data_IF_627515197242
#
_entry.id   IF_627515197242
#
_cell.length_a   1.000
_cell.length_b   1.000
_cell.length_c   1.000
_cell.angle_alpha   90.00
_cell.angle_beta   90.00
_cell.angle_gamma   90.00
#
_symmetry.space_group_name_H-M   'P 1'
#
loop_
_entity.id
_entity.type
_entity.pdbx_description
1 polymer ?
#
# COMPACT_ATOMS: atom_id res chain seq x y z
N UNK A 1 23.15 1.76 -16.53
CA UNK A 1 21.65 1.06 -16.64
C UNK A 1 20.60 1.93 -15.97
N UNK A 2 19.72 2.25 -16.23
CA UNK A 2 18.23 2.90 -15.23
C UNK A 2 17.34 1.75 -15.04
N UNK A 3 16.84 1.93 -13.99
CA UNK A 3 15.26 0.99 -13.37
C UNK A 3 14.17 1.57 -13.20
N UNK A 4 13.41 1.49 -13.51
CA UNK A 4 11.98 2.36 -12.93
C UNK A 4 11.32 1.46 -12.74
N UNK A 5 10.58 1.39 -11.20
CA UNK A 5 9.58 0.66 -10.87
C UNK A 5 8.44 1.19 -10.56
N UNK A 6 7.39 0.72 -10.72
CA UNK A 6 5.85 1.84 -9.89
C UNK A 6 4.95 0.89 -8.75
N UNK A 7 4.52 1.26 -7.89
CA UNK A 7 3.30 0.66 -7.52
C UNK A 7 2.10 1.41 -7.08
N UNK A 8 1.01 0.94 -7.31
CA UNK A 8 -0.31 1.98 -6.85
C UNK A 8 -0.34 2.33 -5.36
N UNK A 9 -1.19 2.97 -4.76
CA UNK A 9 -1.90 3.23 -3.83
C UNK A 9 -3.14 2.32 -3.92
N UNK A 10 -3.67 2.05 -2.68
CA UNK A 10 -4.52 1.59 -2.30
C UNK A 10 -6.05 1.87 -1.38
N UNK A 11 -7.32 0.99 -1.51
CA UNK A 11 -8.29 1.45 -0.51
C UNK A 11 -8.97 0.55 -0.08
N UNK A 12 -9.35 0.59 0.82
CA UNK A 12 -9.87 -0.94 1.59
C UNK A 12 -11.15 -0.41 1.89
N UNK A 13 -12.58 -1.18 0.78
CA UNK A 13 -13.91 -0.53 0.70
C UNK A 13 -14.75 -1.10 1.63
N UNK A 14 -14.24 -2.46 1.96
CA UNK A 14 -14.90 -3.46 2.99
C UNK A 14 -13.87 -4.48 3.35
N UNK A 15 -14.38 -4.82 4.89
CA UNK A 15 -13.41 -6.02 6.01
C UNK A 15 -12.56 -4.71 6.75
N UNK A 16 -12.95 -3.45 6.97
CA UNK A 16 -12.27 -2.25 7.87
C UNK A 16 -12.27 -3.08 9.28
N UNK A 17 -10.91 -2.93 10.16
CA UNK A 17 -10.93 -3.89 11.10
C UNK A 17 -10.24 -5.49 11.36
N UNK A 18 -11.83 -5.73 10.62
CA UNK A 18 -12.15 -7.15 10.65
C UNK A 18 -10.56 -7.78 9.89
N UNK A 19 -9.90 -7.49 8.58
CA UNK A 19 -9.17 -7.65 7.84
C UNK A 19 -7.90 -7.88 8.81
N UNK A 20 -7.62 -7.37 10.26
CA UNK A 20 -6.64 -7.85 10.98
C UNK A 20 -6.86 -9.20 11.36
N UNK A 21 -7.69 -10.39 11.23
CA UNK A 21 -7.41 -11.25 11.74
C UNK A 21 -8.70 -12.29 11.28
N UNK A 22 -7.52 -13.38 11.13
CA UNK A 22 -8.44 -14.48 9.73
C UNK A 22 -9.37 -15.11 10.44
N UNK A 23 -10.25 -15.64 9.60
CA UNK A 23 -10.15 -15.66 8.28
C UNK A 23 -10.99 -14.75 7.19
N UNK A 24 -11.09 -13.34 8.33
CA UNK A 24 -11.91 -11.91 7.42
C UNK A 24 -11.23 -11.76 6.47
N UNK A 25 -12.24 -11.59 5.36
CA UNK A 25 -11.41 -10.96 4.17
C UNK A 25 -11.72 -9.40 3.92
N UNK A 26 -10.75 -8.60 3.17
CA UNK A 26 -10.98 -7.32 2.83
C UNK A 26 -10.87 -6.78 1.52
N UNK A 27 -11.75 -6.45 0.97
CA UNK A 27 -11.94 -5.82 -0.42
C UNK A 27 -10.85 -4.70 -0.80
N UNK A 28 -10.28 -4.65 -1.09
CA UNK A 28 -9.43 -3.61 -1.54
C UNK A 28 -9.23 -3.27 -3.19
N UNK A 29 -8.92 -2.02 -3.26
CA UNK A 29 -8.80 -1.52 -4.63
C UNK A 29 -7.58 -0.99 -4.87
N UNK A 30 -6.73 -1.24 -5.85
CA UNK A 30 -5.98 -0.43 -6.31
C UNK A 30 -6.38 0.99 -6.57
N UNK A 31 -5.38 1.98 -6.82
CA UNK A 31 -5.84 3.19 -7.27
C UNK A 31 -4.82 3.45 -8.14
N UNK A 32 -5.38 4.47 -9.11
CA UNK A 32 -4.44 5.48 -10.10
C UNK A 32 -3.21 6.10 -9.46
N UNK A 33 -3.16 5.99 -8.30
CA UNK A 33 -2.06 7.28 -8.17
C UNK A 33 -1.04 5.95 -7.82
N UNK A 34 0.57 6.48 -8.11
CA UNK A 34 1.62 5.46 -8.22
C UNK A 34 2.84 6.20 -7.33
N UNK A 35 3.53 5.34 -6.47
CA UNK A 35 4.96 5.95 -6.20
C UNK A 35 5.99 5.58 -7.15
N UNK A 36 6.81 5.83 -7.53
CA UNK A 36 7.45 5.40 -8.52
C UNK A 36 9.06 5.35 -7.60
N UNK A 37 10.17 4.51 -7.94
CA UNK A 37 11.62 4.30 -7.32
C UNK A 37 12.11 4.21 -8.86
N UNK A 38 13.22 4.76 -8.78
CA UNK A 38 14.14 4.88 -9.46
C UNK A 38 15.54 4.71 -9.26
N UNK A 39 16.07 3.73 -9.64
CA UNK A 39 17.38 3.05 -9.38
C UNK A 39 18.60 3.25 -10.46
N UNK A 40 19.51 3.58 -10.57
CA UNK A 40 20.38 4.24 -11.42
C UNK A 40 22.02 4.18 -10.50
N UNK A 41 23.21 3.85 -11.29
CA UNK A 41 24.35 3.72 -10.60
C UNK A 41 24.54 4.91 -9.99
N UNK A 42 25.75 5.14 -9.04
CA UNK A 42 26.11 6.17 -8.52
C UNK A 42 27.42 6.47 -9.19
N UNK A 43 27.98 5.87 -9.85
CA UNK A 43 29.35 6.05 -10.56
C UNK A 43 29.05 5.38 -11.76
N UNK A 44 29.64 6.14 -12.66
CA UNK A 44 29.77 5.34 -14.35
C UNK A 44 30.89 4.47 -14.09
N UNK A 45 32.13 4.41 -13.40
CA UNK A 45 32.95 3.60 -13.89
C UNK A 45 33.77 3.06 -12.53
N UNK A 46 34.04 1.95 -12.12
CA UNK A 46 34.88 1.53 -11.34
C UNK A 46 36.47 1.97 -11.04
N UNK A 47 36.93 2.46 -10.03
CA UNK A 47 38.12 2.13 -9.19
C UNK A 47 38.67 0.98 -9.64
N UNK A 48 40.02 1.22 -9.71
CA UNK A 48 41.09 -0.20 -9.35
C UNK A 48 40.90 -0.99 -8.58
N UNK A 49 41.11 -0.09 -7.28
CA UNK A 49 40.77 -0.84 -5.54
C UNK A 49 39.17 -1.27 -5.28
N UNK A 50 38.36 -1.11 -6.31
CA UNK A 50 36.63 -1.22 -5.30
C UNK A 50 36.49 -2.96 -4.98
N UNK A 51 37.47 -3.47 -5.92
CA UNK A 51 37.12 -5.31 -5.46
C UNK A 51 37.82 -5.20 -4.18
N UNK A 52 37.91 -4.04 -3.15
CA UNK A 52 38.04 -4.63 -1.93
C UNK A 52 36.89 -4.07 -0.66
N UNK A 53 36.60 -2.98 -1.41
CA UNK A 53 35.98 -2.52 -0.32
C UNK A 53 34.64 -3.41 -0.12
N UNK A 54 34.64 -2.99 1.82
CA UNK A 54 33.80 -3.93 2.18
C UNK A 54 32.39 -2.75 2.25
N UNK A 55 32.02 -1.76 1.65
CA UNK A 55 30.85 -1.12 1.95
C UNK A 55 30.95 -0.42 0.10
N UNK A 56 29.39 -0.23 0.00
CA UNK A 56 29.31 0.46 -0.64
C UNK A 56 28.20 1.69 -0.33
N UNK A 57 28.17 2.84 -1.43
CA UNK A 57 27.37 4.22 -1.33
C UNK A 57 26.15 3.59 -1.77
N UNK A 58 25.43 4.80 -1.13
CA UNK A 58 23.68 4.60 -1.51
C UNK A 58 23.67 6.04 -0.96
N UNK A 59 22.66 6.73 -1.98
CA UNK A 59 22.15 7.72 -2.06
C UNK A 59 20.16 7.49 -2.52
N UNK A 60 19.90 8.12 -1.36
CA UNK A 60 18.62 8.26 -1.60
C UNK A 60 17.88 9.92 -1.59
N UNK A 61 16.92 10.22 -2.80
CA UNK A 61 16.46 11.49 -3.02
C UNK A 61 15.20 11.55 -3.02
N UNK A 62 14.67 12.34 -2.09
CA UNK A 62 12.80 12.25 -2.58
C UNK A 62 12.81 14.01 -2.49
N UNK A 63 12.67 14.43 -3.93
CA UNK A 63 12.67 15.58 -4.64
C UNK A 63 11.70 16.34 -3.80
N UNK A 64 10.78 15.97 -3.46
CA UNK A 64 8.66 16.36 -3.22
C UNK A 64 9.34 16.78 -1.62
N UNK A 65 10.13 16.05 -0.86
CA UNK A 65 10.54 16.50 0.77
C UNK A 65 11.86 17.45 0.73
N UNK A 66 12.11 17.59 -0.53
CA UNK A 66 13.64 18.55 -0.78
C UNK A 66 14.48 17.64 0.60
N UNK A 67 14.42 16.14 0.20
CA UNK A 67 15.46 15.41 1.15
C UNK A 67 16.51 14.59 0.12
N UNK A 68 17.89 14.44 1.22
CA UNK A 68 18.93 13.75 0.20
C UNK A 68 18.98 12.82 1.36
N UNK A 69 19.39 11.39 1.40
CA UNK A 69 20.00 11.15 2.46
C UNK A 69 21.05 9.85 1.89
N UNK A 70 22.31 9.71 2.92
CA UNK A 70 23.28 9.22 2.60
C UNK A 70 23.75 7.72 3.36
N UNK A 71 23.97 6.78 2.88
CA UNK A 71 24.63 5.75 3.48
C UNK A 71 25.81 5.14 2.92
N UNK A 72 26.21 4.23 3.88
CA UNK A 72 27.28 3.07 3.52
C UNK A 72 26.48 1.72 3.56
N UNK A 73 25.85 1.25 2.98
CA UNK A 73 25.91 -0.05 2.80
C UNK A 73 26.62 -1.46 2.84
N UNK A 74 26.87 -2.26 4.18
CA UNK A 74 28.03 -3.59 4.18
C UNK A 74 27.60 -4.28 3.24
N UNK A 75 28.45 -4.78 2.68
CA UNK A 75 28.41 -5.98 1.14
C UNK A 75 28.09 -7.06 2.15
N UNK A 76 28.67 -7.40 3.24
CA UNK A 76 28.47 -9.08 3.85
C UNK A 76 27.28 -8.75 4.55
N UNK A 77 26.97 -7.85 5.60
CA UNK A 77 25.92 -7.62 6.72
C UNK A 77 24.35 -7.36 6.31
N UNK A 78 24.90 -6.99 4.86
CA UNK A 78 23.69 -6.07 4.24
C UNK A 78 22.56 -4.94 5.07
N UNK A 79 23.51 -4.25 6.34
CA UNK A 79 23.19 -3.18 6.60
C UNK A 79 23.34 -1.59 6.18
N UNK A 80 22.31 -1.17 6.32
CA UNK A 80 22.93 0.44 6.22
C UNK A 80 23.29 1.33 7.40
N UNK A 81 24.51 2.06 7.03
CA UNK A 81 24.76 2.70 8.47
C UNK A 81 24.75 4.29 7.64
N UNK A 82 24.31 5.60 7.84
CA UNK A 82 23.77 6.64 7.85
C UNK A 82 25.10 7.32 7.47
N UNK A 83 25.08 8.12 7.08
CA UNK A 83 26.44 9.26 6.64
C UNK A 83 25.90 10.27 6.83
N UNK A 84 24.70 10.89 6.38
CA UNK A 84 23.89 11.88 6.30
C UNK A 84 23.31 12.92 7.95
N UNK A 85 22.42 13.61 7.61
CA UNK A 85 21.83 14.44 9.01
C UNK A 85 20.41 13.13 9.24
N UNK A 86 20.40 12.88 10.84
CA UNK A 86 19.28 11.95 10.87
C UNK A 86 17.89 12.72 10.80
N UNK A 87 17.75 13.87 10.42
CA UNK A 87 16.40 14.53 9.92
C UNK A 87 16.05 14.14 8.22
N UNK A 88 16.90 13.72 7.59
CA UNK A 88 16.56 12.82 6.32
C UNK A 88 16.37 11.22 6.13
N UNK A 89 16.37 10.55 7.22
CA UNK A 89 16.00 9.22 6.66
C UNK A 89 14.16 8.89 7.38
N UNK A 90 13.92 8.11 6.58
CA UNK A 90 12.87 7.10 6.12
C UNK A 90 13.16 5.36 6.90
N UNK A 91 12.34 4.75 7.72
CA UNK A 91 12.91 3.56 7.91
C UNK A 91 12.31 2.89 6.81
N UNK A 92 11.16 2.99 6.31
CA UNK A 92 10.62 2.03 5.36
C UNK A 92 11.62 1.90 4.11
N UNK A 93 12.20 2.79 3.91
CA UNK A 93 13.20 3.15 2.65
C UNK A 93 14.59 2.10 3.15
N UNK A 94 15.07 2.05 4.28
CA UNK A 94 16.22 1.58 4.67
C UNK A 94 15.79 0.04 5.10
N UNK A 95 14.96 -0.44 4.93
CA UNK A 95 14.33 -1.37 5.58
C UNK A 95 14.13 -2.26 4.14
N UNK A 96 13.18 -1.28 2.90
CA UNK A 96 13.44 -1.78 1.73
C UNK A 96 14.55 -2.06 1.05
N UNK A 97 15.53 -1.35 0.98
CA UNK A 97 17.07 -1.47 0.98
C UNK A 97 17.92 -2.23 1.10
N UNK A 98 17.41 -2.51 2.33
CA UNK A 98 18.47 -3.64 3.20
C UNK A 98 18.47 -5.00 2.77
N UNK A 99 16.41 -5.03 2.65
CA UNK A 99 16.29 -6.65 2.91
C UNK A 99 16.19 -6.09 0.67
N UNK A 100 16.12 -5.71 0.10
CA UNK A 100 16.14 -6.37 -1.41
C UNK A 100 17.65 -6.89 -1.78
N UNK A 101 18.80 -5.79 -1.08
CA UNK A 101 20.27 -6.68 -1.21
C UNK A 101 20.37 -7.89 -0.48
N UNK A 102 19.70 -7.97 0.22
CA UNK A 102 20.08 -9.58 1.18
C UNK A 102 19.27 -10.44 0.08
N UNK A 103 18.02 -10.26 -0.51
CA UNK A 103 17.14 -10.74 -0.96
C UNK A 103 18.17 -11.64 -2.45
N UNK A 104 18.35 -10.32 -3.53
CA UNK A 104 19.37 -10.69 -4.33
C UNK A 104 20.43 -11.20 -4.34
N UNK A 105 21.50 -11.35 -3.07
CA UNK A 105 22.20 -11.85 -2.67
C UNK A 105 22.05 -13.32 -2.50
N UNK A 106 20.91 -13.74 -1.79
CA UNK A 106 20.28 -15.12 -1.55
C UNK A 106 19.88 -15.71 -2.61
N UNK A 107 19.16 -15.11 -3.14
CA UNK A 107 18.18 -15.79 -4.34
C UNK A 107 19.59 -15.91 -5.79
N UNK A 108 20.03 -14.96 -6.10
CA UNK A 108 21.15 -15.46 -7.21
C UNK A 108 22.11 -16.00 -6.37
N UNK A 109 22.16 -17.51 -7.15
CA UNK A 109 23.55 -19.07 -6.56
C UNK A 109 24.39 -18.53 -7.66
N UNK A 110 23.83 -18.43 -8.97
CA UNK A 110 24.99 -18.15 -10.07
C UNK A 110 26.31 -17.61 -9.72
N UNK A 111 28.06 -17.84 -10.09
CA UNK A 111 28.70 -17.32 -9.84
C UNK A 111 28.71 -16.27 -11.05
N UNK A 112 28.65 -16.18 -12.19
CA UNK A 112 28.60 -15.32 -12.86
C UNK A 112 27.48 -14.15 -12.50
N UNK A 113 26.56 -14.37 -11.92
CA UNK A 113 25.51 -13.54 -12.11
C UNK A 113 25.82 -12.52 -10.75
N UNK A 114 26.32 -13.82 -9.46
CA UNK A 114 27.02 -12.73 -8.08
C UNK A 114 28.08 -11.75 -8.64
N UNK A 115 28.79 -12.16 -9.89
CA UNK A 115 29.82 -11.21 -9.94
C UNK A 115 29.11 -10.06 -10.42
N UNK A 116 27.98 -9.88 -11.50
CA UNK A 116 27.05 -8.74 -11.29
C UNK A 116 27.06 -7.88 -10.80
N UNK A 117 25.97 -8.69 -9.58
CA UNK A 117 25.16 -8.24 -8.96
C UNK A 117 26.43 -7.47 -7.70
N UNK A 118 27.26 -7.72 -7.82
CA UNK A 118 28.45 -7.40 -7.01
C UNK A 118 29.25 -6.41 -7.36
N UNK A 119 29.09 -5.82 -8.84
CA UNK A 119 29.93 -5.12 -9.67
C UNK A 119 29.06 -4.21 -9.83
N UNK A 120 27.56 -4.63 -10.11
CA UNK A 120 26.61 -3.09 -9.55
C UNK A 120 26.51 -2.58 -8.52
N UNK A 121 26.59 -3.36 -7.39
CA UNK A 121 26.44 -2.90 -6.32
C UNK A 121 27.91 -1.89 -5.39
N UNK A 122 29.29 -2.55 -6.64
CA UNK A 122 29.70 -1.48 -6.41
C UNK A 122 30.79 -0.08 -7.17
N UNK A 123 29.75 0.03 -7.91
CA UNK A 123 29.04 1.55 -8.75
C UNK A 123 28.31 2.31 -7.58
N UNK A 124 27.49 1.95 -6.84
CA UNK A 124 26.53 2.29 -5.49
C UNK A 124 25.45 2.75 -6.28
N UNK A 125 24.46 2.70 -5.13
CA UNK A 125 23.03 3.42 -5.57
C UNK A 125 22.54 4.62 -5.24
N UNK A 126 21.84 4.67 -6.75
CA UNK A 126 21.32 6.18 -6.28
C UNK A 126 19.78 5.82 -6.53
N UNK A 127 19.08 6.06 -5.65
CA UNK A 127 17.51 5.93 -5.65
C UNK A 127 16.96 6.95 -5.43
N UNK A 128 15.75 7.33 -6.60
CA UNK A 128 15.38 8.45 -6.59
C UNK A 128 13.67 7.99 -6.07
N UNK A 129 13.20 8.84 -5.54
CA UNK A 129 12.01 8.36 -5.19
C UNK A 129 10.76 9.75 -5.09
N UNK A 130 9.71 9.38 -5.52
CA UNK A 130 8.72 10.63 -6.29
C UNK A 130 7.46 9.40 -6.33
N UNK A 131 5.93 10.42 -5.89
CA UNK A 131 4.88 10.00 -5.70
C UNK A 131 3.95 10.79 -5.94
N UNK A 132 2.39 10.17 -6.55
CA UNK A 132 1.51 11.44 -6.98
C UNK A 132 1.31 11.55 -6.13
N UNK A 133 0.37 13.41 -6.54
CA UNK A 133 0.09 14.56 -5.19
C UNK A 133 -1.01 13.90 -4.46
N UNK A 134 -1.76 12.67 -5.53
CA UNK A 134 -3.12 11.63 -4.46
C UNK A 134 -2.36 11.53 -3.17
N UNK A 135 -1.31 10.90 -3.00
CA UNK A 135 -0.79 10.29 -1.60
C UNK A 135 -0.99 11.35 -0.63
N UNK A 136 -0.39 12.50 -0.47
CA UNK A 136 -1.02 13.98 0.27
C UNK A 136 -1.77 14.91 -0.07
N UNK A 137 -1.61 14.85 1.44
CA UNK A 137 -2.80 16.08 1.60
C UNK A 137 -2.15 17.97 1.30
N UNK A 138 -2.80 18.76 0.09
CA UNK A 138 -2.56 20.15 -0.63
C UNK A 138 -3.46 20.81 0.31
N UNK A 139 -4.25 20.74 1.26
CA UNK A 139 -4.96 21.44 2.03
C UNK A 139 -4.87 22.82 2.15
N UNK A 140 -3.83 22.72 3.61
CA UNK A 140 -3.10 23.99 3.76
C UNK A 140 -2.50 24.86 2.24
N UNK A 141 -2.24 24.07 1.27
CA UNK A 141 -1.73 25.08 0.53
C UNK A 141 -2.46 25.69 -0.08
N UNK A 142 -3.27 25.15 -0.58
CA UNK A 142 -4.50 25.92 -1.67
C UNK A 142 -5.46 26.80 -0.15
N UNK A 143 -5.54 26.57 1.04
CA UNK A 143 -6.20 27.14 1.72
C UNK A 143 -5.15 29.05 1.76
N UNK A 144 -4.17 28.65 1.69
CA UNK A 144 -2.99 29.20 2.09
C UNK A 144 -2.68 30.45 0.87
N UNK A 145 -3.37 29.99 -0.47
CA UNK A 145 -3.42 31.09 -1.27
C UNK A 145 -4.75 31.21 -1.78
N UNK A 146 -5.64 31.29 -0.78
CA UNK A 146 -6.74 32.13 -0.71
C UNK A 146 -8.17 30.85 -1.86
N UNK A 147 -7.23 30.02 -2.45
CA UNK A 147 -7.79 29.08 -3.52
C UNK A 147 -9.09 28.26 -3.00
N UNK A 148 -10.56 28.27 -3.81
CA UNK A 148 -11.23 27.05 -3.32
C UNK A 148 -11.06 25.51 -3.24
N UNK A 149 -11.34 25.09 -2.62
CA UNK A 149 -11.27 23.42 -2.64
C UNK A 149 -12.04 22.55 -3.34
N UNK A 150 -11.79 22.68 -4.72
CA UNK A 150 -12.02 22.37 -5.85
C UNK A 150 -11.20 21.08 -6.35
N UNK A 151 -11.87 19.90 -7.06
CA UNK A 151 -10.85 19.18 -7.88
C UNK A 151 -10.17 19.75 -8.71
N UNK A 152 -10.61 20.53 -9.41
CA UNK A 152 -10.28 21.84 -10.51
C UNK A 152 -8.66 22.01 -10.24
N UNK A 153 -8.23 22.86 -8.73
CA UNK A 153 -7.45 23.28 -8.20
C UNK A 153 -6.69 22.52 -7.92
N UNK A 154 -6.73 21.74 -7.47
CA UNK A 154 -5.89 20.29 -7.09
C UNK A 154 -5.61 19.42 -8.28
N UNK A 155 -6.24 19.86 -9.43
CA UNK A 155 -5.66 18.88 -10.82
C UNK A 155 -4.75 20.22 -11.56
N UNK A 156 -4.78 21.06 -11.08
CA UNK A 156 -3.73 22.59 -11.53
C UNK A 156 -3.01 22.50 -10.96
N UNK A 157 -2.16 21.80 -9.82
CA UNK A 157 -0.71 21.87 -9.37
C UNK A 157 -0.34 20.82 -10.21
N UNK A 158 1.16 21.07 -10.10
CA UNK A 158 2.12 20.45 -11.00
C UNK A 158 2.62 19.19 -10.38
N UNK A 159 2.35 18.26 -11.51
CA UNK A 159 2.67 16.48 -11.07
C UNK A 159 3.81 17.04 -10.11
N UNK A 160 3.78 15.94 -9.04
CA UNK A 160 5.11 15.60 -8.28
C UNK A 160 5.59 16.86 -7.28
N UNK A 161 4.18 17.63 -6.66
CA UNK A 161 4.60 19.18 -6.53
C UNK A 161 5.21 18.85 -4.79
N UNK A 162 6.15 20.24 -4.75
CA UNK A 162 6.76 19.77 -3.30
C UNK A 162 5.77 19.29 -1.89
N UNK A 163 5.77 18.62 -1.12
CA UNK A 163 4.85 18.76 -0.22
C UNK A 163 4.88 19.29 1.39
N UNK A 164 3.70 20.03 1.49
CA UNK A 164 3.77 20.89 2.80
C UNK A 164 3.63 19.58 3.97
N UNK A 165 4.30 20.03 5.37
CA UNK A 165 4.31 19.44 6.45
C UNK A 165 3.47 20.21 7.11
N UNK A 166 2.69 19.18 8.18
CA UNK A 166 2.11 19.52 9.24
C UNK A 166 2.63 20.63 10.04
N UNK A 167 2.83 21.85 10.13
CA UNK A 167 3.10 22.67 11.64
C UNK A 167 1.90 23.13 12.08
N UNK A 168 2.45 22.49 13.54
CA UNK A 168 1.23 22.71 14.49
C UNK A 168 1.69 24.37 15.10
N UNK A 169 0.89 25.17 14.17
CA UNK A 169 1.22 26.56 14.91
C UNK A 169 -0.36 26.94 15.10
N UNK A 170 -1.28 26.02 15.71
CA UNK A 170 -2.50 26.57 15.91
C UNK A 170 -2.43 27.20 17.85
N UNK A 171 -2.28 28.46 17.15
CA UNK A 171 -2.53 29.59 18.75
C UNK A 171 -1.17 29.65 19.69
N UNK A 172 -0.43 30.42 19.58
CA UNK A 172 0.15 31.28 20.79
C UNK A 172 0.57 30.36 21.59
N UNK A 173 0.18 29.21 22.19
CA UNK A 173 0.75 28.41 23.89
C UNK A 173 2.52 27.72 23.07
N UNK A 174 3.32 28.32 23.75
CA UNK A 174 4.16 27.27 23.37
C UNK A 174 4.40 26.64 24.38
N UNK A 175 3.69 25.31 23.99
CA UNK A 175 4.30 24.19 25.06
C UNK A 175 5.04 23.01 24.37
N UNK A 176 6.56 23.41 24.74
CA UNK A 176 7.56 22.99 23.98
C UNK A 176 8.00 21.35 23.51
N UNK A 177 6.80 20.70 23.33
CA UNK A 177 6.88 19.78 22.58
C UNK A 177 7.48 19.47 21.31
N UNK A 178 8.93 19.41 20.87
CA UNK A 178 9.34 19.46 19.51
C UNK A 178 8.54 18.20 18.81
N UNK A 179 7.33 18.52 18.01
CA UNK A 179 6.59 17.70 17.00
C UNK A 179 7.23 17.58 16.03
N UNK A 180 8.05 16.14 15.36
CA UNK A 180 8.51 16.45 13.82
C UNK A 180 7.17 16.99 13.02
N UNK A 181 7.83 17.80 11.69
CA UNK A 181 6.57 18.04 10.94
C UNK A 181 6.36 16.52 10.09
N UNK A 182 5.04 16.61 10.20
CA UNK A 182 4.33 15.19 9.78
C UNK A 182 3.80 16.01 8.67
N UNK A 183 4.35 14.46 7.61
CA UNK A 183 3.72 14.72 6.36
C UNK A 183 1.77 14.23 6.15
N UNK A 184 1.32 15.68 5.95
CA UNK A 184 -0.21 14.88 5.95
C UNK A 184 -0.07 13.99 4.54
N UNK A 185 -0.70 12.87 4.89
CA UNK A 185 -1.19 11.62 4.03
C UNK A 185 -2.61 11.41 4.12
N UNK A 186 -2.60 10.89 2.79
CA UNK A 186 -4.33 10.83 2.25
C UNK A 186 -4.90 9.57 2.78
N UNK A 187 -4.21 8.83 3.56
CA UNK A 187 -4.66 7.50 3.59
C UNK A 187 -4.77 5.87 2.50
N UNK A 188 -3.73 6.51 1.44
CA UNK A 188 -3.94 5.79 0.42
C UNK A 188 -2.58 4.50 0.36
N UNK A 189 -2.27 4.70 1.38
CA UNK A 189 -1.17 3.60 1.91
C UNK A 189 0.23 3.94 1.16
N UNK A 190 0.81 5.76 1.38
CA UNK A 190 1.99 5.74 0.88
C UNK A 190 3.27 5.04 1.10
N UNK A 191 3.21 4.56 2.61
CA UNK A 191 4.27 3.42 2.81
C UNK A 191 4.75 2.48 2.77
N UNK A 192 3.15 1.72 2.02
CA UNK A 192 3.37 0.48 1.34
C UNK A 192 3.65 0.49 0.29
N UNK A 193 3.01 1.24 -1.15
CA UNK A 193 3.45 1.88 -2.25
C UNK A 193 5.02 2.34 -2.43
N UNK A 194 5.34 2.86 -1.72
CA UNK A 194 6.64 3.39 -1.76
C UNK A 194 7.54 2.38 -1.02
N UNK A 195 6.88 1.32 -0.48
CA UNK A 195 8.58 0.25 -0.12
C UNK A 195 8.00 -0.53 -1.30
N UNK A 196 7.00 -0.95 -1.90
CA UNK A 196 7.02 -1.91 -2.70
C UNK A 196 7.78 -1.36 -4.14
N UNK A 197 7.65 -0.18 -4.48
CA UNK A 197 8.25 0.61 -5.47
C UNK A 197 9.91 0.54 -5.47
N UNK A 198 10.26 0.60 -4.31
CA UNK A 198 11.61 0.18 -3.83
C UNK A 198 12.18 -0.40 -4.29
N UNK A 199 11.47 -1.75 -3.31
CA UNK A 199 11.95 -3.44 -3.38
C UNK A 199 11.75 -3.43 -4.91
N UNK A 200 10.84 -3.68 -5.80
CA UNK A 200 10.62 -3.94 -7.05
C UNK A 200 11.95 -3.46 -7.98
N UNK A 201 12.03 -1.90 -7.88
CA UNK A 201 13.01 -1.71 -8.51
C UNK A 201 14.58 -1.72 -8.24
N UNK A 202 14.76 -2.29 -7.11
CA UNK A 202 16.48 -2.94 -6.31
C UNK A 202 16.13 -3.87 -6.88
N UNK A 203 15.41 -5.11 -6.59
CA UNK A 203 15.12 -6.48 -6.96
C UNK A 203 15.60 -7.21 -8.67
N UNK A 204 14.82 -5.90 -9.25
CA UNK A 204 14.57 -6.07 -10.84
C UNK A 204 16.57 -5.38 -10.87
N UNK A 205 16.84 -4.41 -10.76
CA UNK A 205 18.38 -3.78 -10.94
C UNK A 205 19.59 -4.63 -11.04
N UNK A 206 19.16 -5.40 -9.57
CA UNK A 206 20.19 -6.35 -9.33
C UNK A 206 20.26 -8.34 -9.99
N UNK A 207 18.95 -7.65 -11.06
CA UNK A 207 18.50 -9.05 -11.50
C UNK A 207 17.57 -10.35 -10.79
N UNK A 208 17.94 -9.86 -9.55
CA UNK A 208 16.95 -11.00 -8.61
C UNK A 208 15.17 -11.37 -9.23
N UNK A 209 14.72 -10.28 -10.02
CA UNK A 209 13.63 -10.52 -10.48
C UNK A 209 13.41 -10.29 -11.85
N UNK A 210 12.46 -10.24 -12.67
CA UNK A 210 12.59 -9.68 -14.60
C UNK A 210 11.06 -9.23 -14.55
N UNK A 211 10.46 -8.01 -13.72
CA UNK A 211 9.88 -7.44 -13.75
C UNK A 211 9.70 -7.01 -14.96
N UNK A 212 7.83 -7.62 -16.40
CA UNK A 212 7.74 -7.05 -17.31
C UNK A 212 7.31 -5.84 -17.45
N UNK A 213 8.32 -5.30 -18.16
CA UNK A 213 7.34 -3.72 -18.87
C UNK A 213 6.23 -3.75 -19.16
N UNK A 214 5.07 -3.18 -18.94
CA UNK A 214 3.65 -2.59 -19.39
C UNK A 214 3.61 -3.28 -20.71
N UNK A 215 2.68 -3.97 -21.43
CA UNK A 215 2.56 -4.42 -22.76
C UNK A 215 3.50 -5.35 -23.42
N UNK A 216 3.94 -6.22 -22.48
CA UNK A 216 4.17 -7.72 -22.85
C UNK A 216 3.26 -9.00 -21.69
N UNK A 217 3.01 -9.61 -22.64
CA UNK A 217 2.14 -11.07 -22.13
C UNK A 217 3.04 -11.49 -21.91
N UNK A 218 4.26 -11.89 -20.97
CA UNK A 218 4.48 -12.85 -20.41
C UNK A 218 3.71 -14.58 -19.26
N UNK A 219 3.82 -14.97 -20.03
CA UNK A 219 3.23 -15.92 -19.49
C UNK A 219 3.12 -15.89 -17.96
N UNK A 220 1.71 -16.35 -17.49
CA UNK A 220 0.69 -15.81 -15.99
C UNK A 220 1.53 -16.39 -14.98
N UNK A 221 2.42 -17.70 -14.79
CA UNK A 221 2.97 -18.12 -14.20
C UNK A 221 4.47 -17.57 -13.43
N UNK A 222 5.22 -17.52 -14.58
CA UNK A 222 6.55 -16.82 -14.07
C UNK A 222 6.55 -15.74 -13.43
N UNK A 223 5.75 -14.71 -13.96
CA UNK A 223 5.26 -13.22 -13.49
C UNK A 223 4.80 -12.87 -12.11
N UNK A 224 3.80 -14.84 -11.61
CA UNK A 224 3.61 -14.60 -10.60
C UNK A 224 4.56 -15.21 -9.38
N UNK A 225 5.38 -15.97 -10.04
CA UNK A 225 6.63 -15.85 -8.57
C UNK A 225 7.69 -15.25 -8.41
N UNK A 226 7.77 -13.80 -9.38
CA UNK A 226 8.20 -12.90 -9.32
C UNK A 226 7.86 -11.61 -8.16
N UNK A 227 6.42 -11.69 -8.52
CA UNK A 227 5.94 -10.51 -7.50
C UNK A 227 5.34 -11.18 -5.99
N UNK A 228 5.60 -12.66 -6.23
CA UNK A 228 5.26 -13.30 -4.75
C UNK A 228 6.88 -13.42 -4.37
N UNK A 229 7.87 -12.92 -4.66
CA UNK A 229 9.09 -12.75 -4.07
C UNK A 229 9.24 -10.85 -3.75
N UNK A 230 8.99 -10.32 -4.94
CA UNK A 230 8.71 -8.74 -4.27
C UNK A 230 7.84 -8.60 -3.35
N UNK A 231 6.58 -9.28 -2.95
CA UNK A 231 5.72 -9.16 -1.88
C UNK A 231 6.45 -9.88 -0.81
N UNK A 232 6.86 -10.75 -0.48
CA UNK A 232 7.63 -11.49 0.82
C UNK A 232 8.50 -10.61 1.49
N UNK A 233 9.70 -9.63 0.52
CA UNK A 233 10.13 -9.08 0.66
C UNK A 233 9.91 -7.34 1.57
N UNK A 234 8.72 -7.27 -0.01
CA UNK A 234 8.61 -5.58 0.49
C UNK A 234 7.58 -5.91 1.70
N UNK A 235 6.81 -6.82 1.80
CA UNK A 235 6.05 -7.49 3.29
C UNK A 235 6.57 -7.32 4.64
N UNK A 236 7.82 -8.06 4.57
CA UNK A 236 8.77 -8.25 5.33
C UNK A 236 8.98 -6.79 5.95
N UNK A 237 9.79 -6.21 4.77
CA UNK A 237 11.10 -4.73 5.14
C UNK A 237 9.89 -3.85 5.60
N UNK A 238 8.19 -3.60 5.29
CA UNK A 238 7.24 -2.30 5.74
C UNK A 238 6.92 -3.11 7.28
N UNK A 239 6.89 -4.45 7.65
CA UNK A 239 6.66 -4.60 8.80
C UNK A 239 7.77 -4.87 9.93
N UNK A 240 8.73 -4.67 9.48
CA UNK A 240 10.02 -4.19 10.23
C UNK A 240 10.03 -2.69 10.33
N UNK A 241 10.27 -2.26 9.39
CA UNK A 241 10.04 -0.46 9.45
C UNK A 241 8.94 -0.01 10.13
N UNK A 242 7.81 -0.51 10.45
CA UNK A 242 6.36 -0.14 11.10
C UNK A 242 6.34 -0.90 12.64
N UNK A 243 7.22 -1.78 12.81
CA UNK A 243 7.57 -1.99 14.71
C UNK A 243 6.16 -3.24 14.76
N UNK A 244 5.62 -3.90 13.82
CA UNK A 244 4.31 -4.49 14.27
C UNK A 244 4.15 -5.44 12.96
N UNK A 245 3.72 -6.70 13.33
CA UNK A 245 3.30 -7.29 12.20
C UNK A 245 1.34 -6.53 11.85
N UNK A 246 1.24 -5.64 10.99
CA UNK A 246 -0.32 -5.36 10.05
C UNK A 246 -0.77 -6.70 9.40
N UNK A 247 -1.93 -6.01 8.88
CA UNK A 247 -2.99 -6.76 7.81
C UNK A 247 -1.97 -7.33 6.68
N UNK A 248 -1.21 -6.50 6.24
CA UNK A 248 -0.83 -6.69 4.93
C UNK A 248 -1.30 -6.54 3.68
N UNK A 249 -2.60 -5.90 3.97
CA UNK A 249 -3.49 -6.03 2.99
C UNK A 249 -2.95 -4.92 1.66
N UNK A 250 -2.35 -3.56 2.44
CA UNK A 250 -1.61 -2.92 1.62
C UNK A 250 -0.53 -2.47 1.36
N UNK A 251 0.53 -3.40 1.43
CA UNK A 251 1.45 -3.90 0.55
C UNK A 251 0.98 -5.21 -0.84
N UNK A 252 0.18 -6.14 -0.05
CA UNK A 252 -0.26 -7.00 -1.40
C UNK A 252 -1.06 -6.15 -2.20
N UNK A 253 -1.72 -5.36 -2.09
CA UNK A 253 -2.61 -4.24 -3.26
C UNK A 253 -1.10 -3.72 -4.03
N UNK A 254 -0.12 -3.18 -2.98
CA UNK A 254 0.70 -2.36 -4.15
C UNK A 254 1.63 -3.63 -5.36
N UNK A 255 1.61 -4.56 -4.37
CA UNK A 255 2.68 -5.71 -5.29
C UNK A 255 0.48 -6.43 -6.34
N UNK A 256 -0.21 -6.98 -6.28
CA UNK A 256 -0.74 -7.85 -7.05
C UNK A 256 -2.08 -6.60 -7.55
N UNK A 257 -2.68 -5.63 -6.84
CA UNK A 257 -3.31 -4.88 -7.08
C UNK A 257 -4.70 -5.01 -6.95
N UNK A 258 -6.06 -4.47 -7.40
CA UNK A 258 -7.07 -4.50 -6.80
C UNK A 258 -7.48 -6.39 -6.75
N UNK A 259 -7.81 -6.59 -5.06
CA UNK A 259 -7.98 -7.83 -4.74
C UNK A 259 -9.26 -8.07 -3.13
N UNK A 260 -9.79 -9.18 -3.18
CA UNK A 260 -10.16 -9.86 -2.04
C UNK A 260 -8.69 -10.43 -1.43
N UNK A 261 -8.44 -9.54 0.07
CA UNK A 261 -7.31 -10.67 0.63
C UNK A 261 -7.92 -10.55 2.13
N UNK A 262 -7.06 -11.97 1.94
CA UNK A 262 -6.67 -12.86 3.88
C UNK A 262 -5.52 -12.66 4.37
N UNK A 263 -5.47 -12.25 4.89
CA UNK A 263 -4.37 -11.88 6.11
C UNK A 263 -3.04 -13.22 6.00
N UNK A 264 -2.23 -13.06 5.98
CA UNK A 264 -1.00 -14.51 6.33
C UNK A 264 -1.26 -14.45 8.03
N UNK A 265 -0.79 -15.89 8.44
CA UNK A 265 -0.38 -16.43 9.83
C UNK A 265 0.64 -15.36 10.12
N UNK A 266 0.67 -14.49 11.17
CA UNK A 266 1.74 -13.75 11.77
C UNK A 266 3.17 -14.52 12.16
N UNK A 267 2.95 -16.16 12.47
CA UNK A 267 4.18 -16.89 12.79
C UNK A 267 4.98 -16.55 11.77
N UNK A 268 5.03 -16.56 10.12
CA UNK A 268 5.65 -16.13 9.29
C UNK A 268 6.75 -15.01 9.35
N UNK A 269 6.67 -14.13 9.85
CA UNK A 269 7.17 -12.65 10.05
C UNK A 269 7.95 -13.01 11.29
N UNK A 270 7.73 -14.28 12.39
CA UNK A 270 8.09 -13.85 13.90
C UNK A 270 9.92 -14.55 13.33
N UNK A 271 10.58 -14.32 12.70
CA UNK A 271 12.21 -14.67 12.46
C UNK A 271 12.23 -12.95 12.49
N UNK A 272 11.59 -12.23 11.50
CA UNK A 272 12.23 -10.54 11.30
C UNK A 272 11.46 -10.22 12.50
N UNK A 273 11.12 -10.13 13.27
CA UNK A 273 10.95 -9.90 14.97
C UNK A 273 11.34 -9.89 15.63
N UNK A 274 12.66 -11.27 15.65
CA UNK A 274 13.31 -11.59 16.78
C UNK A 274 14.92 -10.34 16.56
N UNK A 275 14.47 -8.97 17.06
CA UNK A 275 15.62 -8.15 16.70
C UNK A 275 16.22 -8.48 18.17
N UNK A 276 17.50 -8.48 18.00
CA UNK A 276 18.55 -9.45 19.15
C UNK A 276 19.21 -10.19 18.77
N UNK A 277 19.79 -11.04 18.07
CA UNK A 277 20.53 -12.37 17.89
C UNK A 277 20.80 -12.36 15.86
N UNK A 278 19.88 -12.50 15.20
CA UNK A 278 20.43 -13.02 13.91
C UNK A 278 20.30 -11.55 12.76
N UNK A 279 21.44 -12.01 12.00
CA UNK A 279 21.66 -11.55 10.94
C UNK A 279 20.87 -11.40 9.86
N UNK A 280 20.14 -10.04 9.23
CA UNK A 280 19.46 -9.40 8.19
C UNK A 280 19.66 -11.19 7.16
N UNK A 281 20.67 -11.16 6.45
CA UNK A 281 20.98 -12.66 5.45
C UNK A 281 19.90 -13.79 5.93
N UNK A 282 19.86 -14.07 7.29
CA UNK A 282 19.54 -15.06 7.56
C UNK A 282 18.09 -14.46 7.59
N UNK A 283 17.64 -13.85 8.48
CA UNK A 283 15.95 -13.37 8.51
C UNK A 283 15.52 -13.48 7.00
N UNK A 284 16.18 -13.03 5.64
CA UNK A 284 16.00 -12.60 4.56
C UNK A 284 15.66 -14.51 3.63
N UNK A 285 16.70 -14.91 4.19
CA UNK A 285 16.84 -16.32 3.91
C UNK A 285 15.60 -17.05 4.13
N UNK A 286 15.17 -17.10 5.92
CA UNK A 286 14.24 -17.94 6.53
C UNK A 286 12.88 -16.87 5.55
N UNK A 287 12.76 -16.25 5.53
CA UNK A 287 11.37 -15.14 4.89
C UNK A 287 11.07 -15.91 3.46
N UNK A 288 12.17 -16.02 2.66
CA UNK A 288 12.21 -16.72 1.42
C UNK A 288 12.10 -18.21 1.20
N UNK A 289 12.29 -18.69 2.44
CA UNK A 289 11.99 -20.41 2.67
C UNK A 289 10.17 -20.39 3.03
N UNK A 290 9.95 -19.57 4.03
CA UNK A 290 8.72 -19.67 4.22
C UNK A 290 7.52 -19.81 3.24
N UNK A 291 6.28 -20.71 3.35
CA UNK A 291 5.09 -20.31 2.28
C UNK A 291 4.30 -19.36 3.00
N UNK A 292 4.30 -18.24 2.53
CA UNK A 292 2.79 -17.65 2.40
C UNK A 292 1.55 -17.94 2.43
N UNK A 293 1.02 -17.74 3.63
CA UNK A 293 -0.45 -18.50 3.06
C UNK A 293 -1.83 -17.93 3.50
N UNK A 294 -1.31 -15.98 3.02
CA UNK A 294 -2.32 -14.96 2.52
C UNK A 294 -3.36 -15.92 1.81
N UNK A 295 -4.09 -15.12 1.61
CA UNK A 295 -5.09 -15.54 0.27
C UNK A 295 -5.16 -13.98 -0.78
N UNK A 296 -4.84 -13.75 -1.99
CA UNK A 296 -5.22 -12.88 -2.91
C UNK A 296 -6.02 -13.32 -4.26
N UNK A 297 -7.19 -13.14 -4.02
CA UNK A 297 -8.45 -13.53 -4.99
C UNK A 297 -8.46 -12.53 -5.66
N UNK A 298 -7.96 -11.99 -7.32
CA UNK A 298 -7.78 -10.78 -8.08
C UNK A 298 -10.00 -10.31 -8.23
N UNK A 299 -9.93 -8.97 -7.82
CA UNK A 299 -11.38 -8.55 -7.83
C UNK A 299 -11.22 -7.09 -8.64
N UNK A 300 -12.55 -6.82 -9.03
CA UNK A 300 -12.67 -5.36 -9.92
C UNK A 300 -13.95 -4.84 -9.79
N UNK A 301 -14.07 -3.95 -9.41
CA UNK A 301 -15.44 -3.44 -9.05
C UNK A 301 -15.95 -3.49 -10.95
N UNK A 302 -17.09 -3.59 -10.64
CA UNK A 302 -18.22 -3.88 -12.23
C UNK A 302 -18.13 -2.31 -13.27
N UNK A 303 -17.84 -3.29 -14.32
CA UNK A 303 -18.05 -1.91 -15.37
C UNK A 303 -19.00 -0.83 -15.33
N UNK A 304 -18.66 0.48 -15.90
CA UNK A 304 -19.48 1.53 -15.19
C UNK A 304 -19.64 2.17 -13.60
N UNK A 305 -19.22 1.41 -12.93
CA UNK A 305 -18.48 1.87 -11.71
C UNK A 305 -17.05 2.24 -11.32
N UNK A 306 -17.40 3.48 -10.71
CA UNK A 306 -16.34 4.36 -10.65
C UNK A 306 -15.95 4.95 -8.91
N UNK A 307 -14.73 4.31 -8.53
CA UNK A 307 -14.44 4.57 -7.03
C UNK A 307 -14.07 6.39 -7.19
N UNK A 308 -14.74 7.25 -6.17
CA UNK A 308 -14.55 8.56 -5.98
C UNK A 308 -14.10 8.62 -4.40
N UNK A 309 -13.04 9.52 -4.45
CA UNK A 309 -12.30 9.63 -2.95
C UNK A 309 -12.11 11.12 -2.63
N UNK A 310 -12.71 11.09 -1.34
CA UNK A 310 -13.18 12.87 -0.69
C UNK A 310 -12.13 12.82 0.46
N UNK A 311 -10.95 13.22 0.90
CA UNK A 311 -10.48 13.51 1.83
C UNK A 311 -10.88 14.32 2.66
N UNK A 312 -11.19 14.40 4.48
CA UNK A 312 -11.61 14.95 5.14
C UNK A 312 -11.31 16.86 5.41
N UNK A 313 -9.70 16.48 5.04
CA UNK A 313 -9.07 17.37 5.35
C UNK A 313 -8.58 17.95 6.55
N UNK A 314 -9.13 17.62 7.89
CA UNK A 314 -8.73 18.03 9.36
C UNK A 314 -8.50 16.44 9.87
N UNK A 315 -7.66 15.82 10.76
CA UNK A 315 -7.79 14.70 11.28
C UNK A 315 -6.56 13.85 10.63
N UNK A 316 -5.53 13.80 10.97
CA UNK A 316 -4.76 12.18 10.76
C UNK A 316 -5.51 11.37 11.66
N UNK A 317 -5.51 10.36 11.41
CA UNK A 317 -6.12 9.88 12.51
C UNK A 317 -5.15 8.98 12.62
N UNK A 318 -4.29 8.51 14.27
CA UNK A 318 -3.49 7.64 14.51
C UNK A 318 -3.51 6.41 14.62
N UNK A 319 -3.79 5.50 13.18
CA UNK A 319 -4.38 4.20 12.94
C UNK A 319 -3.84 3.11 14.00
N UNK A 320 -2.90 3.26 14.90
CA UNK A 320 -2.28 2.35 15.72
C UNK A 320 -3.34 2.47 17.29
N UNK A 321 -3.96 4.24 17.47
CA UNK A 321 -4.05 4.53 18.72
C UNK A 321 -5.99 3.61 18.82
N UNK A 322 -6.58 3.63 17.35
CA UNK A 322 -8.21 3.27 16.98
C UNK A 322 -7.92 1.95 16.81
N UNK A 323 -7.15 0.92 16.33
CA UNK A 323 -6.92 -0.17 16.61
C UNK A 323 -6.92 -0.96 18.00
N UNK A 324 -5.89 -0.50 19.21
CA UNK A 324 -5.76 -0.81 20.06
C UNK A 324 -7.15 -0.43 20.70
N UNK A 325 -7.84 0.95 20.70
CA UNK A 325 -9.49 0.75 21.19
C UNK A 325 -10.08 -0.20 20.77
N UNK A 326 -10.23 -0.39 19.94
CA UNK A 326 -10.87 -1.78 19.04
C UNK A 326 -10.70 -3.01 19.64
N UNK A 327 -9.42 -3.38 19.93
CA UNK A 327 -9.04 -4.72 20.72
C UNK A 327 -8.76 -4.93 22.10
N UNK A 328 -9.37 -3.35 22.71
CA UNK A 328 -9.72 -3.15 24.29
C UNK A 328 -11.32 -3.63 24.46
N UNK A 329 -11.72 -3.01 23.29
CA UNK A 329 -13.33 -2.99 23.30
C UNK A 329 -13.98 -4.73 22.84
N UNK A 330 -13.12 -5.23 22.28
CA UNK A 330 -13.46 -6.64 22.15
C UNK A 330 -13.13 -7.59 22.81
N UNK A 331 -13.07 -6.73 24.38
CA UNK A 331 -11.78 -7.64 25.14
C UNK A 331 -12.83 -7.26 26.74
N UNK A 332 -13.63 -6.33 26.57
CA UNK A 332 -14.35 -5.90 27.78
C UNK A 332 -15.95 -6.19 27.56
N UNK A 333 -16.17 -6.16 26.38
CA UNK A 333 -18.23 -6.84 26.17
C UNK A 333 -18.18 -7.47 25.05
N UNK A 334 -17.30 -9.35 25.61
CA UNK A 334 -17.58 -10.03 24.41
C UNK A 334 -18.80 -10.32 23.62
N UNK A 335 -19.38 -10.23 24.22
CA UNK A 335 -21.03 -10.76 23.48
C UNK A 335 -21.59 -9.97 22.91
N UNK A 336 -21.52 -8.31 23.14
CA UNK A 336 -22.04 -7.36 21.98
C UNK A 336 -20.80 -7.50 21.17
N UNK A 337 -19.73 -6.79 21.27
CA UNK A 337 -18.45 -6.62 20.16
C UNK A 337 -18.69 -8.30 19.47
N UNK A 338 -18.85 -9.24 19.75
CA UNK A 338 -19.25 -9.97 19.03
C UNK A 338 -20.51 -10.41 18.07
N UNK A 339 -22.08 -9.94 18.33
CA UNK A 339 -22.93 -9.50 17.44
C UNK A 339 -22.47 -8.40 16.75
N UNK A 340 -21.61 -7.17 17.17
CA UNK A 340 -21.63 -6.61 15.80
C UNK A 340 -20.50 -6.89 15.01
N UNK A 341 -19.87 -7.52 15.45
CA UNK A 341 -18.19 -8.25 14.34
C UNK A 341 -19.04 -8.72 13.53
N UNK A 342 -19.68 -9.48 13.86
CA UNK A 342 -20.40 -10.84 13.03
C UNK A 342 -21.42 -10.30 12.19
N UNK A 343 -22.19 -9.19 12.39
CA UNK A 343 -23.21 -7.77 11.69
C UNK A 343 -22.43 -7.78 10.44
N UNK A 344 -21.05 -6.91 11.05
CA UNK A 344 -20.23 -6.29 9.99
C UNK A 344 -19.27 -7.13 8.50
N UNK A 345 -19.40 -8.46 9.28
CA UNK A 345 -18.98 -9.81 8.64
C UNK A 345 -19.59 -10.11 7.94
N UNK A 346 -20.98 -9.86 8.18
CA UNK A 346 -22.15 -10.43 7.24
C UNK A 346 -22.27 -9.09 5.98
N UNK A 347 -22.49 -8.12 6.52
CA UNK A 347 -22.66 -7.15 5.51
C UNK A 347 -21.60 -6.73 4.73
N UNK A 348 -20.18 -7.27 5.19
CA UNK A 348 -18.75 -7.11 4.01
C UNK A 348 -19.20 -7.92 2.73
N UNK A 349 -19.73 -9.12 3.54
CA UNK A 349 -19.52 -10.52 2.59
C UNK A 349 -20.85 -10.53 1.76
N UNK A 350 -21.95 -9.42 2.14
CA UNK A 350 -23.15 -9.37 1.71
C UNK A 350 -22.71 -8.37 0.11
N UNK A 351 -21.71 -7.27 0.78
CA UNK A 351 -21.08 -6.31 -0.27
C UNK A 351 -20.14 -7.42 -1.28
N UNK A 352 -19.54 -8.13 -1.37
CA UNK A 352 -18.29 -8.87 -2.11
C UNK A 352 -19.21 -9.87 -3.16
N UNK A 353 -20.27 -10.33 -2.82
CA UNK A 353 -21.08 -11.55 -3.24
C UNK A 353 -22.06 -10.15 -4.31
N UNK A 354 -22.83 -9.33 -4.07
CA UNK A 354 -23.50 -8.40 -4.86
C UNK A 354 -22.16 -7.71 -5.95
N UNK A 355 -21.58 -7.07 -5.41
CA UNK A 355 -20.03 -6.85 -6.61
C UNK A 355 -19.45 -7.80 -7.48
N UNK A 356 -19.86 -8.99 -6.75
CA UNK A 356 -19.32 -10.38 -8.07
C UNK A 356 -20.24 -10.67 -8.59
N UNK A 357 -21.71 -10.35 -8.64
CA UNK A 357 -22.96 -10.92 -9.02
C UNK A 357 -23.28 -10.00 -10.18
N UNK A 358 -23.06 -8.43 -9.84
CA UNK A 358 -23.11 -7.30 -10.88
C UNK A 358 -21.76 -7.15 -11.82
N UNK A 359 -20.74 -7.70 -11.63
CA UNK A 359 -19.77 -8.36 -12.48
C UNK A 359 -20.06 -9.28 -13.55
N UNK A 360 -20.68 -10.55 -13.08
CA UNK A 360 -21.00 -11.36 -13.70
C UNK A 360 -22.11 -11.12 -14.82
N UNK A 361 -23.01 -10.35 -14.67
CA UNK A 361 -24.42 -10.06 -14.58
C UNK A 361 -23.77 -8.71 -16.35
N UNK A 362 -22.62 -8.04 -15.40
CA UNK A 362 -22.08 -7.62 -16.72
C UNK A 362 -21.29 -8.27 -17.91
N UNK A 363 -20.42 -9.24 -17.70
CA UNK A 363 -20.19 -10.11 -18.46
C UNK A 363 -21.49 -10.81 -19.36
N UNK A 364 -22.54 -11.60 -18.63
CA UNK A 364 -23.57 -11.87 -19.20
C UNK A 364 -24.35 -11.31 -20.24
N UNK A 365 -24.75 -10.13 -19.81
CA UNK A 365 -25.88 -9.41 -20.18
C UNK A 365 -25.40 -8.13 -20.33
N UNK A 366 -24.75 -7.72 -20.78
CA UNK A 366 -23.72 -6.50 -21.15
C UNK A 366 -24.12 -5.06 -21.55
N UNK A 367 -25.31 -5.12 -22.60
CA UNK A 367 -26.57 -4.17 -23.19
C UNK A 367 -27.64 -4.00 -21.78
N UNK A 368 -28.40 -4.91 -21.26
CA UNK A 368 -29.17 -4.39 -20.53
C UNK A 368 -28.52 -3.78 -19.11
N UNK A 369 -27.35 -4.46 -18.67
CA UNK A 369 -26.36 -3.83 -17.73
C UNK A 369 -26.04 -2.94 -17.99
N UNK A 370 -25.55 -2.08 -19.01
CA UNK A 370 -25.05 -0.90 -19.23
C UNK A 370 -26.16 -0.23 -19.47
N UNK A 371 -27.12 -0.20 -20.25
CA UNK A 371 -28.36 0.33 -20.08
C UNK A 371 -28.72 0.54 -18.82
N UNK A 372 -29.15 -0.13 -17.87
CA UNK A 372 -29.55 -0.16 -16.49
C UNK A 372 -28.50 0.73 -15.90
N UNK A 373 -27.54 0.32 -15.50
CA UNK A 373 -26.70 1.25 -14.89
C UNK A 373 -26.30 2.59 -15.31
N UNK A 374 -26.86 2.87 -16.68
CA UNK A 374 -26.54 4.00 -16.79
C UNK A 374 -28.23 5.48 -17.18
N UNK A 375 -28.93 4.04 -16.53
CA UNK A 375 -30.69 5.07 -16.09
C UNK A 375 -30.48 5.61 -14.41
N UNK A 376 -29.74 4.41 -14.10
CA UNK A 376 -29.96 4.08 -12.65
C UNK A 376 -28.68 5.43 -11.55
N UNK A 377 -27.37 5.92 -12.93
CA UNK A 377 -27.21 7.20 -12.56
C UNK A 377 -27.95 8.30 -12.31
N UNK A 378 -28.83 8.67 -13.22
CA UNK A 378 -29.27 9.68 -13.24
C UNK A 378 -30.62 9.64 -12.62
N UNK A 379 -30.99 9.09 -11.66
CA UNK A 379 -32.13 8.66 -10.94
C UNK A 379 -31.72 8.72 -9.20
N UNK A 380 -32.45 8.85 -8.46
CA UNK A 380 -32.44 8.56 -7.03
C UNK A 380 -33.04 7.21 -6.66
N UNK A 381 -32.30 6.60 -5.49
CA UNK A 381 -32.51 4.72 -5.81
C UNK A 381 -33.69 4.66 -5.96
N UNK A 382 -34.39 5.51 -4.90
CA UNK A 382 -36.20 5.09 -4.77
C UNK A 382 -37.29 4.76 -5.86
N UNK A 383 -36.30 5.02 -7.34
CA UNK A 383 -36.78 5.36 -8.40
C UNK A 383 -36.12 4.41 -9.14
N UNK A 384 -35.41 3.41 -9.08
CA UNK A 384 -34.49 2.63 -9.70
C UNK A 384 -35.85 1.20 -10.11
N UNK A 385 -36.39 1.31 -9.22
CA UNK A 385 -37.23 -0.37 -9.90
C UNK A 385 -38.51 0.39 -10.92
N UNK A 386 -38.32 1.16 -11.24
CA UNK A 386 -39.71 1.67 -11.96
C UNK A 386 -39.21 2.01 -13.61
N UNK A 387 -37.43 1.60 -13.49
CA UNK A 387 -36.47 1.82 -14.78
C UNK A 387 -36.57 0.19 -15.21
N UNK A 388 -37.25 -0.58 -14.53
CA UNK A 388 -37.06 -2.04 -14.88
C UNK A 388 -37.85 -2.60 -16.03
N UNK A 389 -38.29 -2.82 -17.47
CA UNK A 389 -38.83 -3.43 -18.26
C UNK A 389 -38.75 -4.69 -18.31
N UNK A 390 -37.76 -5.52 -18.19
CA UNK A 390 -37.71 -7.07 -17.71
C UNK A 390 -36.91 -7.90 -16.55
N UNK A 391 -37.23 -9.21 -16.83
CA UNK A 391 -36.59 -10.09 -15.69
C UNK A 391 -34.92 -9.64 -15.58
N UNK A 392 -34.19 -9.44 -16.60
CA UNK A 392 -32.60 -9.20 -16.25
C UNK A 392 -32.50 -7.75 -15.79
N UNK A 393 -32.96 -7.19 -16.36
CA UNK A 393 -33.07 -5.70 -15.82
C UNK A 393 -33.68 -5.39 -14.33
N UNK A 394 -34.69 -6.02 -13.80
CA UNK A 394 -34.86 -6.27 -12.20
C UNK A 394 -34.06 -6.82 -11.59
N UNK A 395 -33.37 -8.07 -11.82
CA UNK A 395 -31.63 -8.56 -11.18
C UNK A 395 -30.71 -7.56 -10.99
N UNK A 396 -30.50 -6.84 -11.99
CA UNK A 396 -29.75 -5.96 -11.74
C UNK A 396 -29.81 -4.90 -11.10
N UNK A 397 -31.15 -4.43 -11.01
CA UNK A 397 -31.57 -3.14 -9.76
C UNK A 397 -31.53 -3.84 -8.65
N UNK A 398 -31.76 -4.96 -8.42
CA UNK A 398 -32.00 -5.70 -7.15
C UNK A 398 -30.27 -6.08 -6.20
N UNK A 399 -29.35 -6.18 -7.66
CA UNK A 399 -28.51 -6.60 -6.49
C UNK A 399 -27.91 -5.17 -6.73
N UNK A 400 -28.18 -3.71 -7.41
CA UNK A 400 -27.64 -2.79 -7.06
C UNK A 400 -28.12 -2.38 -5.80
N UNK A 401 -29.51 -2.14 -5.71
CA UNK A 401 -30.08 -2.07 -3.99
C UNK A 401 -29.25 -2.76 -3.09
N UNK A 402 -28.93 -3.70 -3.38
CA UNK A 402 -28.62 -4.89 -2.31
C UNK A 402 -26.79 -4.08 -1.96
N UNK A 403 -26.29 -4.07 -2.62
CA UNK A 403 -25.02 -3.66 -2.85
C UNK A 403 -24.80 -2.11 -2.05
N UNK A 404 -25.51 -1.36 -2.23
CA UNK A 404 -26.29 -0.29 -2.02
C UNK A 404 -26.64 -0.21 0.06
N UNK A 405 -27.61 -1.20 0.35
CA UNK A 405 -28.34 -1.56 1.70
C UNK A 405 -26.73 -1.80 2.00
N UNK A 406 -26.10 -2.98 1.70
CA UNK A 406 -24.75 -3.60 2.45
C UNK A 406 -23.88 -2.58 2.71
N UNK A 407 -23.39 -1.61 1.81
CA UNK A 407 -22.62 -0.31 2.05
C UNK A 407 -23.26 0.23 3.63
N UNK A 408 -24.81 1.11 3.53
CA UNK A 408 -25.41 1.15 4.80
C UNK A 408 -25.04 0.63 6.03
N UNK A 409 -25.43 -0.51 6.27
CA UNK A 409 -24.75 -1.70 7.07
C UNK A 409 -23.62 -2.04 7.76
N UNK A 410 -22.98 -1.46 6.71
CA UNK A 410 -21.40 -1.23 6.98
C UNK A 410 -21.25 -0.51 7.70
N UNK A 411 -21.67 0.75 7.25
CA UNK A 411 -21.18 1.99 7.74
C UNK A 411 -22.28 2.36 9.05
N UNK A 412 -23.68 1.37 9.07
CA UNK A 412 -24.41 1.44 10.32
C UNK A 412 -22.67 0.90 11.48
N UNK A 413 -22.59 -0.66 11.18
CA UNK A 413 -21.61 -1.62 12.27
C UNK A 413 -20.15 -0.64 12.32
N UNK A 414 -19.48 -0.26 11.74
CA UNK A 414 -18.66 0.60 11.87
C UNK A 414 -18.47 1.68 13.12
N UNK A 415 -19.88 2.67 12.99
CA UNK A 415 -20.07 4.10 13.84
C UNK A 415 -20.58 2.75 15.06
N UNK A 416 -21.47 2.20 15.07
CA UNK A 416 -21.61 1.74 16.24
C UNK A 416 -20.38 0.76 17.56
N UNK A 417 -19.64 0.09 16.43
CA UNK A 417 -18.25 -0.15 16.69
C UNK A 417 -17.13 0.85 17.66
N UNK A 418 -16.99 1.91 16.36
CA UNK A 418 -16.44 3.34 16.82
C UNK A 418 -16.66 3.71 18.06
N UNK A 419 -17.89 4.10 18.23
CA UNK A 419 -18.46 4.36 19.39
C UNK A 419 -19.10 3.43 20.62
N UNK A 420 -18.60 2.30 20.37
CA UNK A 420 -18.66 1.33 21.53
C UNK A 420 -17.27 1.18 21.81
N UNK A 421 -16.06 1.47 21.34
CA UNK A 421 -15.01 1.60 21.14
C UNK A 421 -14.33 2.81 21.58
N UNK A 422 -14.89 4.05 21.61
CA UNK A 422 -14.07 5.37 22.12
C UNK A 422 -13.10 5.90 21.35
N UNK A 423 -13.51 5.72 19.89
CA UNK A 423 -13.06 5.89 18.66
C UNK A 423 -13.58 6.63 17.95
N UNK A 424 -13.21 7.79 17.42
CA UNK A 424 -13.74 9.27 16.51
C UNK A 424 -14.49 8.71 15.21
N UNK A 425 -15.32 9.07 15.10
CA UNK A 425 -16.04 9.00 13.52
C UNK A 425 -15.42 8.81 12.18
#
# INVERSE_FOLDING_TARGET
MEVVASAPGKVLIAGGYLVLERPNAGLVLSTTARFYAVVRPLRDSLPADSWTWAWTDVKVTSPQLSRVATYKLSLNKTTLQLTSSRESTNPFVEQAIQFSVAAAKATIIDKERKDVVDKLLLQGLNITIIGHNDFYSYRKQIEARGLPLTPEVLLSLPPFSSITFNSEVANGTMTGEKCKPEVAKTGLGSSAAMTTSVVAALLHYLGAVNLSCSGQSSGDNASGRELDLVHAIAQSAHCLAQGKIGSGFDVSAAVYGSQRYVRFSPEILSSAQAIGGTVLPDVVSDVLTQRWDHENKQFSLPPLMTLLLGEPGTGGSSTPSMVGSVKRWLKSDPEKSRDTWSKLAIANSTLENQLRILKGLSENHHEAYESMVRSCSRLTYGKWAEVATNQHQELIIRSLLAARDACLEIRLHMREMGIAAGVPD
#
